data_IF_168629293582
#
_entry.id   IF_168629293582
#
_cell.length_a   1.000
_cell.length_b   1.000
_cell.length_c   1.000
_cell.angle_alpha   90.00
_cell.angle_beta   90.00
_cell.angle_gamma   90.00
#
_symmetry.space_group_name_H-M   'P 1'
#
loop_
_entity.id
_entity.type
_entity.pdbx_description
1 polymer ?
#
# COMPACT_ATOMS: atom_id res chain seq x y z
N UNK A 1 -16.39 9.74 11.64
CA UNK A 1 -15.76 7.95 11.92
C UNK A 1 -14.69 8.84 12.75
N UNK A 2 -14.10 7.87 13.48
CA UNK A 2 -13.16 8.06 14.61
C UNK A 2 -11.96 7.62 13.81
N UNK A 3 -11.09 7.81 12.73
CA UNK A 3 -10.31 7.67 11.92
C UNK A 3 -8.70 7.01 12.99
N UNK A 4 -8.95 6.99 13.82
CA UNK A 4 -7.79 7.17 14.89
C UNK A 4 -7.92 5.55 15.28
N UNK A 5 -9.15 5.30 15.83
CA UNK A 5 -9.94 4.04 16.53
C UNK A 5 -9.79 2.94 14.92
N UNK A 6 -9.95 3.78 14.03
CA UNK A 6 -9.75 2.99 12.47
C UNK A 6 -8.41 2.14 11.88
N UNK A 7 -7.28 2.99 12.22
CA UNK A 7 -5.92 3.04 12.01
C UNK A 7 -5.71 2.11 13.58
N UNK A 8 -5.83 2.02 14.39
CA UNK A 8 -5.03 1.54 15.16
C UNK A 8 -5.60 0.24 14.61
N UNK A 9 -6.91 -0.20 15.02
CA UNK A 9 -7.08 -1.86 14.64
C UNK A 9 -6.81 -2.39 13.16
N UNK A 10 -6.98 -1.25 12.58
CA UNK A 10 -5.94 -1.88 11.10
C UNK A 10 -4.69 -2.39 10.77
N UNK A 11 -4.12 -1.61 12.27
CA UNK A 11 -2.62 -1.95 12.51
C UNK A 11 -2.27 -3.02 13.27
N UNK A 12 -3.22 -3.06 14.10
CA UNK A 12 -3.12 -4.60 14.98
C UNK A 12 -3.46 -5.87 14.38
N UNK A 13 -4.63 -6.09 13.60
CA UNK A 13 -4.56 -6.61 12.53
C UNK A 13 -3.72 -7.24 11.56
N UNK A 14 -2.98 -5.75 11.15
CA UNK A 14 -1.62 -6.30 10.31
C UNK A 14 -0.81 -6.89 10.45
N UNK A 15 -0.31 -6.51 12.22
CA UNK A 15 0.63 -6.89 12.88
C UNK A 15 0.19 -8.02 13.47
N UNK A 16 -0.91 -8.54 13.62
CA UNK A 16 -1.65 -10.11 14.58
C UNK A 16 -1.59 -11.41 13.44
N UNK A 17 -2.06 -10.61 11.96
CA UNK A 17 -2.27 -11.99 11.31
C UNK A 17 -1.53 -12.07 10.08
N UNK A 18 -1.24 -11.07 9.11
CA UNK A 18 -0.96 -11.00 8.18
C UNK A 18 1.08 -10.85 7.96
N UNK A 19 1.74 -10.40 8.84
CA UNK A 19 3.43 -10.47 8.43
C UNK A 19 3.40 -12.03 8.79
N UNK A 20 3.37 -12.90 8.96
CA UNK A 20 3.40 -14.45 8.85
C UNK A 20 3.02 -14.60 7.13
N UNK A 21 2.04 -13.98 6.84
CA UNK A 21 1.23 -14.24 5.30
C UNK A 21 2.19 -14.03 3.73
N UNK A 22 2.63 -14.99 3.53
CA UNK A 22 3.67 -14.47 2.38
C UNK A 22 3.07 -13.90 0.85
N UNK A 23 1.77 -14.10 0.88
CA UNK A 23 0.97 -13.02 0.03
C UNK A 23 1.23 -11.32 0.72
N UNK A 24 0.89 -10.91 1.74
CA UNK A 24 0.80 -9.75 2.83
C UNK A 24 2.49 -9.48 2.51
N UNK A 25 3.62 -10.03 2.64
CA UNK A 25 5.02 -9.83 2.43
C UNK A 25 5.02 -9.61 1.14
N UNK A 26 4.73 -10.03 0.13
CA UNK A 26 5.12 -9.68 -1.10
C UNK A 26 4.17 -8.50 -1.98
N UNK A 27 3.25 -8.42 -1.59
CA UNK A 27 2.16 -6.82 -1.50
C UNK A 27 3.18 -5.91 -1.30
N UNK A 28 3.84 -5.81 0.67
CA UNK A 28 4.82 -5.31 1.12
C UNK A 28 5.60 -4.73 0.08
N UNK A 29 6.35 -5.87 -0.69
CA UNK A 29 7.50 -5.54 -0.96
C UNK A 29 7.20 -4.60 -2.56
N UNK A 30 6.30 -4.83 -3.51
CA UNK A 30 5.75 -4.12 -4.09
C UNK A 30 5.42 -3.31 -3.88
N UNK A 31 4.49 -2.80 -3.11
CA UNK A 31 4.11 -1.02 -2.63
C UNK A 31 5.89 -0.70 -2.44
N UNK A 32 6.73 -1.11 -1.92
CA UNK A 32 7.93 -0.31 -1.97
C UNK A 32 8.82 -0.42 -3.27
N UNK A 33 8.64 -1.18 -4.06
CA UNK A 33 9.17 -0.67 -5.56
C UNK A 33 7.83 0.07 -6.51
N UNK A 34 7.28 0.42 -5.88
CA UNK A 34 5.99 1.38 -6.54
C UNK A 34 6.77 2.59 -6.23
N UNK A 35 6.56 2.90 -4.27
CA UNK A 35 7.19 4.15 -3.82
C UNK A 35 8.66 4.27 -4.03
N UNK A 36 10.01 3.60 -4.58
CA UNK A 36 10.79 3.69 -5.45
C UNK A 36 11.08 3.96 -6.41
N UNK A 37 10.03 3.49 -7.49
CA UNK A 37 9.72 4.00 -9.05
C UNK A 37 8.99 4.89 -9.12
N UNK A 38 7.90 5.56 -8.36
CA UNK A 38 7.41 6.83 -8.49
C UNK A 38 7.31 7.65 -7.13
N UNK A 39 8.26 8.33 -6.50
CA UNK A 39 8.46 9.10 -5.67
C UNK A 39 7.67 9.63 -5.26
N UNK A 40 6.87 10.45 -4.30
CA UNK A 40 6.06 11.35 -3.99
C UNK A 40 4.57 10.98 -4.17
N UNK A 41 3.98 9.63 -5.25
CA UNK A 41 2.87 9.27 -5.78
C UNK A 41 2.35 8.37 -4.42
N UNK A 42 3.55 7.43 -4.11
CA UNK A 42 3.18 6.12 -3.08
C UNK A 42 3.74 6.64 -2.18
N UNK A 43 3.57 7.48 -0.56
CA UNK A 43 3.63 7.40 0.82
C UNK A 43 3.15 6.29 1.26
N UNK A 44 3.39 5.44 2.15
CA UNK A 44 3.36 3.88 3.10
C UNK A 44 2.27 4.74 3.95
N UNK A 45 1.20 4.17 3.80
CA UNK A 45 0.08 4.47 5.17
C UNK A 45 1.15 4.79 7.10
N UNK A 46 2.00 3.42 7.08
CA UNK A 46 2.35 4.27 8.21
C UNK A 46 3.50 5.09 8.38
N UNK A 47 3.97 5.61 7.15
CA UNK A 47 4.93 7.18 6.77
C UNK A 47 4.20 7.97 6.84
N UNK A 48 3.08 7.96 6.65
CA UNK A 48 1.89 9.07 6.62
C UNK A 48 1.77 9.50 7.98
N UNK A 49 1.21 8.39 8.57
CA UNK A 49 0.74 8.53 9.65
C UNK A 49 1.85 9.40 11.46
N UNK A 50 2.67 8.38 10.64
CA UNK A 50 3.96 8.72 11.90
C UNK A 50 4.82 10.09 11.29
N UNK A 51 5.25 10.33 10.42
CA UNK A 51 5.95 11.39 9.90
C UNK A 51 5.30 12.70 9.53
N UNK A 52 4.21 12.43 9.32
CA UNK A 52 2.98 13.65 8.43
C UNK A 52 2.27 14.27 9.33
N UNK A 53 3.05 14.93 10.45
CA UNK A 53 2.32 15.59 11.79
C UNK A 53 0.72 16.56 10.96
N UNK A 54 1.07 17.36 10.44
CA UNK A 54 0.07 18.13 9.67
C UNK A 54 -1.39 17.48 8.85
N UNK A 55 -0.60 16.07 8.30
CA UNK A 55 -1.96 15.15 8.13
C UNK A 55 -3.19 14.88 8.85
N UNK A 56 -4.45 15.16 8.84
CA UNK A 56 -5.51 14.76 9.48
C UNK A 56 -5.47 12.94 9.26
N UNK A 57 -5.64 12.34 10.34
CA UNK A 57 -5.65 10.94 10.66
C UNK A 57 -6.95 10.14 9.27
N UNK A 58 -8.28 10.95 9.18
CA UNK A 58 -9.16 10.61 8.07
C UNK A 58 -8.47 10.67 6.75
N UNK A 59 -8.04 11.88 6.28
CA UNK A 59 -7.16 12.17 5.09
C UNK A 59 -5.82 10.90 5.17
N UNK A 60 -5.23 10.42 6.12
CA UNK A 60 -4.33 9.17 6.20
C UNK A 60 -4.92 8.08 5.67
N UNK A 61 -6.45 7.78 6.88
CA UNK A 61 -7.04 6.01 6.35
C UNK A 61 -7.34 6.25 5.14
N UNK A 62 -8.20 7.61 4.24
CA UNK A 62 -8.77 7.55 2.93
C UNK A 62 -7.50 6.97 1.85
N UNK A 63 -6.20 7.86 2.25
CA UNK A 63 -5.06 7.41 1.29
C UNK A 63 -4.65 5.59 1.29
N UNK A 64 -4.23 5.37 2.56
CA UNK A 64 -4.62 4.19 2.77
C UNK A 64 -5.68 3.21 2.07
N UNK A 65 -6.65 3.09 2.08
CA UNK A 65 -7.72 2.47 1.34
C UNK A 65 -7.86 3.18 -0.33
N UNK A 66 -7.35 3.78 -0.47
CA UNK A 66 -6.83 3.79 -1.81
C UNK A 66 -5.87 3.12 -2.24
N UNK A 67 -5.18 2.90 -1.69
CA UNK A 67 -3.71 2.16 -2.05
C UNK A 67 -4.01 0.87 -1.96
N UNK A 68 -4.95 0.21 -0.83
CA UNK A 68 -5.02 -0.98 -0.67
C UNK A 68 -6.45 -1.17 -1.63
N UNK A 69 -7.06 -0.68 -2.79
CA UNK A 69 -7.59 -0.47 -3.34
C UNK A 69 -6.91 -1.20 -5.10
N UNK A 70 -6.11 0.04 -4.84
CA UNK A 70 -5.03 -0.17 -5.94
C UNK A 70 -4.47 -1.97 -6.34
N UNK A 71 -3.63 -1.89 -4.55
CA UNK A 71 -3.22 -3.01 -4.24
C UNK A 71 -3.84 -4.85 -4.83
N UNK A 72 -5.06 -4.52 -4.82
CA UNK A 72 -6.34 -5.60 -4.84
C UNK A 72 -6.56 -5.85 -6.23
N UNK A 73 -6.37 -4.86 -7.04
CA UNK A 73 -6.46 -4.45 -8.88
C UNK A 73 -4.99 -5.24 -9.41
N UNK A 74 -3.69 -4.86 -9.04
CA UNK A 74 -2.49 -5.32 -9.21
C UNK A 74 -2.16 -6.60 -8.78
N UNK A 75 -2.16 -6.96 -7.36
CA UNK A 75 -1.52 -8.54 -6.81
C UNK A 75 -2.02 -9.47 -7.80
N UNK A 76 -3.41 -9.89 -8.48
CA UNK A 76 -3.77 -10.58 -9.06
C UNK A 76 -2.48 -11.13 -10.29
N UNK A 77 -2.01 -9.80 -11.16
CA UNK A 77 -1.31 -9.78 -11.68
C UNK A 77 0.80 -10.30 -11.36
N UNK A 78 0.38 -10.36 -10.20
CA UNK A 78 2.04 -10.53 -9.44
C UNK A 78 1.97 -11.62 -8.53
N UNK A 79 2.58 -12.83 -9.02
CA UNK A 79 2.38 -14.20 -8.24
C UNK A 79 4.04 -13.99 -7.66
N UNK A 80 5.22 -13.12 -8.22
CA UNK A 80 6.48 -13.87 -7.84
C UNK A 80 6.93 -12.04 -8.04
N UNK A 81 7.70 -11.55 -7.07
CA UNK A 81 8.25 -10.13 -7.11
C UNK A 81 9.02 -9.74 -8.49
N UNK A 82 9.37 -10.64 -9.20
CA UNK A 82 9.79 -10.49 -10.69
C UNK A 82 8.75 -10.54 -11.46
N UNK A 83 7.57 -10.70 -11.63
CA UNK A 83 6.55 -10.43 -11.96
C UNK A 83 6.19 -8.65 -12.25
N UNK A 84 6.57 -8.06 -11.53
CA UNK A 84 6.59 -6.55 -11.22
C UNK A 84 7.17 -6.41 -12.37
N UNK A 85 8.24 -6.77 -12.97
CA UNK A 85 8.80 -6.27 -13.98
C UNK A 85 8.15 -6.25 -15.39
N UNK A 86 7.37 -7.39 -15.47
CA UNK A 86 6.45 -7.30 -16.71
C UNK A 86 5.88 -6.36 -17.66
N UNK A 87 5.90 -6.25 -18.55
CA UNK A 87 5.66 -5.43 -19.13
C UNK A 87 4.17 -4.71 -19.39
N UNK A 88 3.33 -5.93 -19.11
CA UNK A 88 1.75 -5.65 -19.03
C UNK A 88 1.25 -5.25 -17.28
N UNK A 89 2.62 -5.89 -16.37
CA UNK A 89 1.89 -4.74 -14.60
C UNK A 89 2.71 -3.74 -14.82
N UNK A 90 3.84 -3.19 -15.55
CA UNK A 90 4.37 -2.25 -15.36
C UNK A 90 3.26 -0.72 -15.81
N UNK A 91 2.56 -1.32 -17.16
CA UNK A 91 1.81 -0.47 -17.83
C UNK A 91 0.14 -0.06 -16.79
N UNK A 92 0.11 -1.15 -15.89
CA UNK A 92 -1.07 -1.13 -15.25
C UNK A 92 -0.36 -0.32 -14.39
N UNK A 93 0.31 -0.43 -13.15
CA UNK A 93 1.13 0.46 -12.31
C UNK A 93 1.09 1.72 -12.91
N UNK A 94 1.49 2.02 -13.96
CA UNK A 94 1.59 4.04 -14.61
C UNK A 94 -0.05 4.21 -14.98
N UNK A 95 -1.18 2.85 -15.23
CA UNK A 95 -1.93 3.89 -15.21
C UNK A 95 -3.03 4.32 -13.79
N UNK A 96 -2.57 3.69 -13.12
CA UNK A 96 -3.07 3.75 -11.56
C UNK A 96 -2.69 4.44 -10.77
N UNK A 97 -1.20 5.09 -10.85
CA UNK A 97 -0.03 6.04 -10.40
C UNK A 97 -0.15 7.17 -11.07
N UNK A 98 -0.48 7.52 -12.46
CA UNK A 98 -0.61 8.94 -13.36
C UNK A 98 -2.38 9.30 -13.16
#
# INVERSE_FOLDING_TARGET
TDAMAELALYNFVEMRDRVADPRFLLQKRIEAKIAAQYPGQWLPLYARVTFSPDTPYAEAWAAGQKQDAIMARLMPHIQVESDFDKPEVQELVKSIVN
#
